data_IF_718415742146
#
_entry.id   IF_718415742146
#
_cell.length_a   1.000
_cell.length_b   1.000
_cell.length_c   1.000
_cell.angle_alpha   90.00
_cell.angle_beta   90.00
_cell.angle_gamma   90.00
#
_symmetry.space_group_name_H-M   'P 1'
#
loop_
_entity.id
_entity.type
_entity.pdbx_description
1 polymer ?
#
# COMPACT_ATOMS: atom_id res chain seq x y z
N UNK A 1 14.44 -4.94 -26.39
CA UNK A 1 14.46 -5.65 -25.16
C UNK A 1 13.14 -4.65 -24.50
N UNK A 2 12.33 -3.94 -24.85
CA UNK A 2 11.63 -2.81 -24.58
C UNK A 2 10.60 -3.39 -24.00
N UNK A 3 9.85 -4.72 -24.85
CA UNK A 3 8.46 -5.38 -24.44
C UNK A 3 9.07 -6.20 -23.55
N UNK A 4 10.46 -6.82 -22.99
CA UNK A 4 10.42 -7.45 -21.74
C UNK A 4 10.45 -6.98 -20.59
N UNK A 5 11.04 -5.96 -20.89
CA UNK A 5 11.15 -4.39 -19.58
C UNK A 5 9.60 -4.49 -19.10
N UNK A 6 8.71 -4.18 -20.08
CA UNK A 6 7.54 -3.95 -20.00
C UNK A 6 6.65 -4.73 -19.46
N UNK A 7 6.96 -6.24 -20.05
CA UNK A 7 6.38 -7.30 -19.89
C UNK A 7 6.18 -7.58 -18.54
N UNK A 8 7.63 -7.52 -17.62
CA UNK A 8 8.21 -7.85 -16.45
C UNK A 8 7.74 -6.69 -15.17
N UNK A 9 7.58 -5.57 -15.82
CA UNK A 9 7.11 -4.55 -14.97
C UNK A 9 5.77 -4.53 -14.74
N UNK A 10 5.04 -4.91 -15.56
CA UNK A 10 3.44 -5.06 -15.94
C UNK A 10 3.02 -6.87 -14.91
N UNK A 11 3.47 -7.24 -14.83
CA UNK A 11 3.55 -8.56 -14.13
C UNK A 11 4.00 -8.27 -12.68
N UNK A 12 5.04 -8.00 -12.26
CA UNK A 12 5.52 -7.74 -11.02
C UNK A 12 4.70 -6.17 -10.73
N UNK A 13 4.23 -5.01 -10.86
CA UNK A 13 2.86 -4.63 -10.50
C UNK A 13 1.73 -4.92 -10.07
N UNK A 14 1.31 -5.91 -11.06
CA UNK A 14 0.03 -6.39 -10.52
C UNK A 14 0.28 -7.85 -9.56
N UNK A 15 1.01 -8.62 -9.35
CA UNK A 15 1.72 -8.90 -8.18
C UNK A 15 1.78 -8.67 -7.28
N UNK A 16 2.73 -7.26 -7.04
CA UNK A 16 2.67 -6.60 -5.81
C UNK A 16 1.34 -6.01 -5.68
N UNK A 17 0.41 -5.19 -6.31
CA UNK A 17 -1.17 -4.88 -6.08
C UNK A 17 -1.90 -5.87 -5.09
N UNK A 18 -2.12 -7.21 -5.77
CA UNK A 18 -2.55 -8.37 -5.27
C UNK A 18 -2.10 -8.96 -3.42
N UNK A 19 -0.85 -8.88 -3.60
CA UNK A 19 0.17 -8.90 -2.56
C UNK A 19 -0.54 -7.55 -1.43
N UNK A 20 -0.83 -6.51 -1.90
CA UNK A 20 -1.58 -5.77 -0.98
C UNK A 20 -2.63 -5.64 -0.75
N UNK A 21 -3.64 -5.79 -1.53
CA UNK A 21 -4.67 -5.80 -1.53
C UNK A 21 -5.07 -7.49 -0.47
N UNK A 22 -5.16 -8.36 -0.82
CA UNK A 22 -5.23 -9.54 -0.36
C UNK A 22 -4.57 -9.93 1.29
N UNK A 23 -3.50 -8.59 1.41
CA UNK A 23 -2.91 -8.51 2.84
C UNK A 23 -3.73 -8.16 3.32
N UNK A 24 -4.28 -6.80 3.27
CA UNK A 24 -5.38 -6.06 3.97
C UNK A 24 -6.95 -6.60 4.32
N UNK A 25 -6.72 -7.34 2.72
CA UNK A 25 -8.41 -8.23 3.82
C UNK A 25 -8.19 -9.53 4.41
N UNK A 26 -7.42 -10.21 4.16
CA UNK A 26 -6.87 -11.49 5.37
C UNK A 26 -6.68 -10.71 7.00
N UNK A 27 -5.73 -10.09 6.95
CA UNK A 27 -5.95 -9.18 8.21
C UNK A 27 -7.29 -8.50 9.07
N UNK A 28 -7.82 -8.10 7.79
CA UNK A 28 -9.50 -7.49 8.35
C UNK A 28 -10.24 -8.86 9.13
N UNK A 29 -10.16 -9.56 8.29
CA UNK A 29 -10.98 -11.09 8.30
C UNK A 29 -10.39 -11.78 9.86
N UNK A 30 -9.39 -11.77 9.87
CA UNK A 30 -8.04 -12.47 11.39
C UNK A 30 -8.61 -11.88 12.24
N UNK A 31 -8.76 -10.53 11.92
CA UNK A 31 -8.93 -9.48 13.58
C UNK A 31 -10.33 -9.86 13.57
N UNK A 32 -11.15 -9.46 12.73
CA UNK A 32 -13.04 -9.79 12.80
C UNK A 32 -13.31 -10.96 13.52
N UNK A 33 -12.62 -12.26 13.09
CA UNK A 33 -12.67 -13.46 13.69
C UNK A 33 -12.27 -13.42 15.40
N UNK A 34 -11.17 -12.81 15.72
CA UNK A 34 -11.07 -12.76 16.85
C UNK A 34 -11.63 -12.11 17.81
N UNK A 35 -12.85 -11.38 17.30
CA UNK A 35 -13.68 -10.59 18.13
C UNK A 35 -15.10 -11.35 18.04
N UNK A 36 -15.17 -12.53 17.23
CA UNK A 36 -16.55 -13.11 17.01
C UNK A 36 -17.15 -12.61 16.21
N UNK A 37 -16.88 -11.69 14.97
CA UNK A 37 -17.86 -11.15 14.25
C UNK A 37 -17.29 -12.46 12.99
N UNK A 38 -18.87 -12.68 12.02
CA UNK A 38 -18.81 -13.58 11.23
C UNK A 38 -18.91 -12.30 9.75
N UNK A 39 -17.47 -13.29 9.35
CA UNK A 39 -17.43 -12.36 8.10
C UNK A 39 -17.34 -13.17 6.69
N UNK A 40 -18.10 -12.39 5.31
CA UNK A 40 -18.09 -12.57 5.07
C UNK A 40 -16.72 -12.08 3.56
N UNK A 41 -16.22 -12.90 2.53
CA UNK A 41 -15.30 -11.97 1.38
C UNK A 41 -15.46 -12.53 0.26
N UNK A 42 -15.74 -12.04 -0.85
CA UNK A 42 -15.72 -12.06 -2.12
C UNK A 42 -14.09 -11.10 -3.00
N UNK A 43 -14.70 -11.45 -4.35
CA UNK A 43 -12.73 -10.14 -4.99
C UNK A 43 -12.76 -9.02 -4.38
N UNK A 44 -13.66 -8.45 -4.24
CA UNK A 44 -13.30 -6.72 -3.71
C UNK A 44 -13.63 -6.32 -2.60
N UNK A 45 -14.17 -7.29 -1.34
CA UNK A 45 -14.41 -6.15 -0.28
C UNK A 45 -14.81 -7.48 0.56
N UNK A 46 -14.33 -7.10 2.08
CA UNK A 46 -15.06 -8.03 3.01
C UNK A 46 -16.73 -7.59 3.97
N UNK A 47 -17.21 -8.09 3.78
CA UNK A 47 -18.92 -8.20 4.57
C UNK A 47 -18.67 -8.31 6.03
N UNK A 48 -19.18 -7.36 6.98
CA UNK A 48 -19.23 -8.03 7.82
C UNK A 48 -21.10 -8.38 8.37
N UNK A 49 -21.27 -9.54 9.16
CA UNK A 49 -22.97 -9.80 9.46
C UNK A 49 -22.71 -9.46 10.36
N UNK A 50 -23.25 -7.92 11.21
CA UNK A 50 -23.19 -8.07 12.35
C UNK A 50 -23.95 -6.64 12.56
N UNK A 51 -24.69 -6.11 13.33
CA UNK A 51 -25.53 -4.60 13.49
C UNK A 51 -24.89 -3.46 13.98
N UNK A 52 -25.26 -2.46 13.64
CA UNK A 52 -24.68 -1.11 13.57
C UNK A 52 -24.16 -1.23 15.68
N UNK A 53 -25.14 -1.61 16.26
CA UNK A 53 -25.12 -1.68 17.36
C UNK A 53 -23.75 -2.82 18.41
N UNK A 54 -23.67 -3.55 17.64
CA UNK A 54 -22.83 -4.60 18.34
C UNK A 54 -21.04 -3.94 17.60
N UNK A 55 -20.70 -3.39 17.02
CA UNK A 55 -19.47 -2.68 16.83
C UNK A 55 -18.86 -2.20 18.22
N UNK A 56 -17.44 -2.60 18.58
CA UNK A 56 -17.29 -2.07 19.67
C UNK A 56 -16.37 -0.91 19.35
N UNK A 57 -16.01 -0.09 20.20
CA UNK A 57 -14.73 0.80 19.69
C UNK A 57 -13.25 0.31 19.43
N UNK A 58 -12.57 -0.60 20.16
CA UNK A 58 -11.77 -1.25 20.18
C UNK A 58 -11.84 -2.31 18.78
N UNK A 59 -12.38 -3.20 18.32
CA UNK A 59 -13.30 -3.48 17.21
C UNK A 59 -12.49 -2.79 16.13
N UNK A 60 -13.52 -1.87 15.52
CA UNK A 60 -13.07 -1.09 14.55
C UNK A 60 -11.57 -0.18 14.54
N UNK A 61 -11.56 -0.02 15.22
CA UNK A 61 -9.86 0.26 15.69
C UNK A 61 -8.97 -0.68 14.96
N UNK A 62 -8.96 -1.66 15.93
CA UNK A 62 -8.10 -2.92 15.50
C UNK A 62 -8.33 -3.17 13.69
N UNK A 63 -9.65 -3.55 13.41
CA UNK A 63 -10.22 -4.28 12.40
C UNK A 63 -9.60 -2.95 10.64
N UNK A 64 -9.86 -1.72 11.47
CA UNK A 64 -9.12 -0.94 9.79
C UNK A 64 -8.41 -0.12 10.12
N UNK A 65 -7.59 -0.27 11.12
CA UNK A 65 -5.85 0.20 11.43
C UNK A 65 -4.80 -1.44 11.12
N UNK A 66 -5.17 -2.09 11.47
CA UNK A 66 -4.15 -2.83 11.32
C UNK A 66 -3.69 -3.22 9.48
N UNK A 67 -4.68 -3.75 8.67
CA UNK A 67 -4.48 -3.39 7.64
C UNK A 67 -3.34 -2.71 7.05
N UNK A 68 -3.40 -1.46 7.16
CA UNK A 68 -2.42 -0.04 6.80
C UNK A 68 -1.59 -0.12 7.22
N UNK A 69 -1.53 -0.43 8.68
CA UNK A 69 -0.08 -0.73 9.44
C UNK A 69 1.17 -1.89 9.12
N UNK A 70 -0.18 -3.15 8.83
CA UNK A 70 0.82 -3.99 8.60
C UNK A 70 2.02 -4.00 7.04
N UNK A 71 0.53 -3.05 6.16
CA UNK A 71 1.08 -2.98 4.89
C UNK A 71 2.34 -2.09 4.91
N UNK A 72 2.15 -1.23 5.51
CA UNK A 72 3.35 -0.17 5.24
C UNK A 72 4.28 -0.99 5.97
N UNK A 73 4.27 -1.65 7.04
CA UNK A 73 5.63 -2.73 7.27
C UNK A 73 6.03 -3.45 6.81
N UNK A 74 5.36 -3.69 5.56
CA UNK A 74 5.56 -4.90 4.21
C UNK A 74 6.55 -4.00 3.60
N UNK A 75 5.59 -3.00 2.87
CA UNK A 75 6.32 -1.95 2.14
C UNK A 75 7.87 -1.63 2.35
N UNK A 76 7.92 -1.04 4.11
CA UNK A 76 9.48 -0.93 4.35
C UNK A 76 10.22 -1.80 4.28
N UNK A 77 9.86 -3.35 4.68
CA UNK A 77 10.68 -4.28 4.56
C UNK A 77 11.19 -4.63 3.14
N UNK A 78 10.03 -4.67 2.42
CA UNK A 78 10.46 -4.76 0.95
C UNK A 78 11.44 -3.37 0.36
N UNK A 79 11.23 -2.14 0.75
CA UNK A 79 12.31 -1.32 0.35
C UNK A 79 13.95 -1.63 1.34
N UNK A 80 13.97 -1.69 1.98
CA UNK A 80 14.99 -2.41 2.88
C UNK A 80 16.14 -3.49 2.61
N UNK A 81 14.90 -4.48 2.05
CA UNK A 81 15.64 -5.79 0.68
C UNK A 81 16.13 -5.02 -0.04
N UNK A 82 15.03 -4.04 -1.07
CA UNK A 82 15.82 -3.92 -1.92
C UNK A 82 17.36 -2.95 -1.91
N UNK A 83 17.43 -2.55 -0.39
CA UNK A 83 19.11 -1.72 -0.54
C UNK A 83 19.55 -3.09 0.08
N UNK A 84 19.14 -3.87 0.63
CA UNK A 84 20.23 -5.63 0.50
C UNK A 84 20.15 -6.16 -0.95
N UNK A 85 19.79 -6.32 -1.43
CA UNK A 85 20.31 -7.47 -2.54
C UNK A 85 20.42 -6.34 -3.34
N UNK A 86 21.82 -6.17 -3.68
CA UNK A 86 21.99 -5.16 -4.82
C UNK A 86 22.79 -6.19 -6.10
N UNK A 87 22.88 -7.74 -6.01
CA UNK A 87 22.97 -8.43 -6.83
C UNK A 87 21.99 -9.44 -7.37
N UNK A 88 20.80 -8.87 -6.73
CA UNK A 88 19.71 -9.77 -7.18
C UNK A 88 19.24 -9.51 -8.49
N UNK A 89 18.67 -10.81 -9.28
CA UNK A 89 18.23 -10.24 -10.57
C UNK A 89 16.94 -8.77 -10.41
N UNK A 90 17.12 -8.19 -11.95
CA UNK A 90 16.56 -7.19 -11.94
C UNK A 90 15.07 -7.05 -12.14
N UNK A 91 14.50 -7.91 -11.91
CA UNK A 91 13.10 -8.97 -11.65
C UNK A 91 12.34 -8.50 -9.86
N UNK A 92 13.67 -9.02 -9.48
CA UNK A 92 13.44 -9.25 -7.91
C UNK A 92 13.07 -7.52 -7.21
N UNK A 93 14.04 -6.99 -7.92
CA UNK A 93 14.29 -5.63 -7.83
C UNK A 93 12.97 -4.58 -7.77
N UNK A 94 12.55 -5.11 -9.46
CA UNK A 94 11.23 -4.17 -9.67
C UNK A 94 9.92 -4.80 -8.73
N UNK A 95 9.87 -5.77 -8.69
CA UNK A 95 8.45 -6.62 -7.69
C UNK A 95 9.26 -5.73 -6.30
N UNK A 96 9.98 -5.38 -5.54
CA UNK A 96 10.54 -5.06 -4.73
C UNK A 96 9.84 -3.36 -4.44
N UNK A 97 10.25 -2.66 -5.54
CA UNK A 97 10.06 -1.33 -5.81
C UNK A 97 8.10 -1.24 -5.45
N UNK A 98 7.56 -2.21 -6.52
CA UNK A 98 6.22 -1.94 -6.39
C UNK A 98 5.27 -2.65 -5.35
N UNK A 99 6.01 -3.47 -4.43
CA UNK A 99 5.61 -3.76 -3.11
C UNK A 99 5.52 -2.40 -2.24
N UNK A 100 6.46 -2.10 -2.40
CA UNK A 100 7.00 -1.04 -1.72
C UNK A 100 5.88 0.89 -1.75
N UNK A 101 5.95 0.99 -3.23
CA UNK A 101 5.06 2.14 -3.93
C UNK A 101 3.56 1.83 -3.52
N UNK A 102 2.89 0.21 -3.81
CA UNK A 102 1.71 0.34 -3.40
C UNK A 102 1.64 -0.06 -2.14
N UNK A 103 2.59 -0.17 -0.88
CA UNK A 103 2.17 -0.55 0.33
C UNK A 103 2.02 1.59 0.81
N UNK A 104 3.17 2.26 0.22
CA UNK A 104 3.07 3.55 0.22
C UNK A 104 2.04 4.20 -0.03
N UNK A 105 1.64 3.82 -0.96
CA UNK A 105 0.46 4.37 -1.19
C UNK A 105 -1.04 4.32 -0.92
N UNK A 106 -0.89 2.61 -0.50
CA UNK A 106 -2.21 2.46 0.24
C UNK A 106 -2.67 3.32 1.78
N UNK A 107 -1.66 3.16 2.30
CA UNK A 107 -1.29 4.19 3.31
C UNK A 107 -1.89 5.06 3.03
N UNK A 108 -1.00 5.92 2.85
CA UNK A 108 -0.92 7.49 2.54
C UNK A 108 -2.19 8.03 2.00
N UNK A 109 -2.40 7.10 0.64
CA UNK A 109 -4.03 7.47 -0.16
C UNK A 109 -4.96 7.34 0.89
N UNK A 110 -5.19 5.96 1.87
CA UNK A 110 -6.48 5.75 2.65
C UNK A 110 -6.40 6.57 3.57
N UNK A 111 -5.46 7.15 4.09
CA UNK A 111 -5.24 8.04 5.36
C UNK A 111 -6.08 9.58 4.51
N UNK A 112 -5.60 9.82 3.40
CA UNK A 112 -6.31 10.83 2.62
C UNK A 112 -7.88 10.92 2.49
N UNK A 113 -8.00 9.85 1.48
CA UNK A 113 -9.35 9.35 0.57
C UNK A 113 -10.12 9.28 1.51
N UNK A 114 -9.77 7.87 2.58
CA UNK A 114 -10.64 7.25 3.58
C UNK A 114 -11.25 8.42 4.75
N UNK A 115 -10.56 9.23 4.69
CA UNK A 115 -11.26 10.44 5.59
C UNK A 115 -12.07 11.01 5.15
N UNK A 116 -11.63 11.68 3.60
CA UNK A 116 -12.54 12.28 2.98
C UNK A 116 -13.89 11.81 3.27
N UNK A 117 -13.74 10.66 2.09
CA UNK A 117 -15.00 9.77 2.40
C UNK A 117 -15.96 9.26 3.11
N UNK A 118 -15.05 9.14 4.70
CA UNK A 118 -15.37 8.31 5.87
C UNK A 118 -15.52 6.77 5.53
N UNK A 119 -14.25 6.34 4.84
CA UNK A 119 -14.15 4.80 4.43
C UNK A 119 -13.21 4.15 4.76
N UNK A 120 -13.35 3.36 4.99
CA UNK A 120 -11.45 2.23 5.61
C UNK A 120 -11.68 2.96 6.88
N UNK A 121 -9.90 3.34 6.68
CA UNK A 121 -9.41 4.04 7.90
C UNK A 121 -10.14 5.19 8.83
N UNK A 122 -11.25 5.81 7.67
CA UNK A 122 -11.77 6.88 8.23
C UNK A 122 -13.12 6.41 9.26
N UNK A 123 -13.12 5.34 9.33
CA UNK A 123 -13.67 4.52 10.34
C UNK A 123 -13.36 5.15 11.47
N UNK A 124 -12.17 4.52 11.40
CA UNK A 124 -11.44 4.96 13.32
C UNK A 124 -11.41 6.47 13.22
N UNK A 125 -11.29 7.34 12.50
CA UNK A 125 -11.04 8.47 12.51
C UNK A 125 -12.82 9.25 13.23
N UNK A 126 -13.52 8.82 13.14
CA UNK A 126 -14.95 8.75 13.16
C UNK A 126 -15.27 8.29 14.57
N UNK A 127 -15.10 6.48 15.05
CA UNK A 127 -15.47 6.44 16.41
C UNK A 127 -14.43 7.21 17.25
N UNK A 128 -13.17 7.82 16.71
CA UNK A 128 -12.41 8.65 18.10
C UNK A 128 -12.54 9.85 18.00
N UNK A 129 -14.01 10.03 17.56
CA UNK A 129 -14.98 11.30 17.46
C UNK A 129 -13.78 12.58 17.47
N UNK A 130 -12.64 12.68 16.38
CA UNK A 130 -11.98 13.31 15.99
C UNK A 130 -12.82 14.72 15.15
N UNK A 131 -12.29 15.72 15.67
CA UNK A 131 -12.94 16.95 15.21
C UNK A 131 -12.30 16.91 13.80
N UNK A 132 -13.61 17.76 12.56
CA UNK A 132 -12.96 17.76 11.10
C UNK A 132 -11.72 19.11 10.67
N UNK A 133 -11.20 19.55 11.99
CA UNK A 133 -9.74 19.86 11.24
C UNK A 133 -8.95 18.99 12.20
N UNK A 134 -8.54 18.25 12.82
CA UNK A 134 -8.12 16.72 12.89
C UNK A 134 -8.65 16.28 11.54
N UNK A 135 -8.96 15.78 10.95
CA UNK A 135 -9.47 14.71 10.16
C UNK A 135 -8.35 15.38 9.02
N UNK A 136 -8.78 16.86 8.52
CA UNK A 136 -8.54 17.56 7.61
C UNK A 136 -6.92 17.56 7.55
N UNK A 137 -6.26 17.91 9.07
CA UNK A 137 -4.60 17.66 9.01
C UNK A 137 -4.58 16.25 9.16
N UNK A 138 -4.95 15.01 8.81
CA UNK A 138 -4.65 13.87 8.76
C UNK A 138 -4.69 13.88 7.11
N UNK A 139 -5.35 14.27 6.61
CA UNK A 139 -5.86 13.82 5.24
C UNK A 139 -4.81 14.56 4.56
N UNK A 140 -4.14 15.82 5.36
CA UNK A 140 -3.28 16.81 4.19
C UNK A 140 -2.01 15.84 4.53
N UNK A 141 -1.85 15.42 6.04
CA UNK A 141 -0.12 14.29 6.40
C UNK A 141 -0.66 13.00 4.98
N UNK A 142 -1.49 12.74 4.53
CA UNK A 142 -1.33 11.89 3.79
C UNK A 142 -1.38 12.21 2.80
N UNK A 143 -1.69 13.24 2.14
CA UNK A 143 -1.10 13.86 1.01
C UNK A 143 0.63 14.17 1.02
N UNK A 144 0.72 14.76 2.05
CA UNK A 144 2.54 14.99 2.20
C UNK A 144 3.00 13.65 1.47
N UNK A 145 2.49 12.34 2.37
CA UNK A 145 3.26 11.18 2.54
C UNK A 145 3.00 10.45 1.20
N UNK A 146 2.22 11.14 0.37
CA UNK A 146 2.26 10.37 -1.11
C UNK A 146 3.22 11.57 -2.12
N UNK A 147 3.73 12.47 -2.04
CA UNK A 147 4.75 13.41 -1.79
C UNK A 147 5.86 12.88 -1.60
N UNK A 148 6.27 12.67 -0.31
CA UNK A 148 7.01 11.90 0.31
C UNK A 148 7.60 10.82 -0.36
N UNK A 149 6.42 9.85 -1.07
CA UNK A 149 6.92 8.28 -1.71
C UNK A 149 7.70 8.53 -2.99
N UNK A 150 6.89 9.76 -3.43
CA UNK A 150 7.32 9.97 -5.03
C UNK A 150 8.97 10.39 -4.82
N UNK A 151 9.42 11.33 -3.72
CA UNK A 151 10.97 11.37 -3.59
C UNK A 151 11.70 10.30 -3.29
N UNK A 152 11.15 9.52 -2.17
CA UNK A 152 11.86 8.29 -1.72
C UNK A 152 12.09 7.53 -2.59
N UNK A 153 11.14 7.10 -3.53
CA UNK A 153 10.97 6.00 -5.02
C UNK A 153 12.14 6.30 -6.02
N UNK A 154 12.55 7.58 -6.09
CA UNK A 154 13.22 8.01 -7.54
C UNK A 154 14.55 7.30 -7.23
N UNK A 155 15.26 6.92 -6.47
CA UNK A 155 16.45 6.83 -6.42
C UNK A 155 16.57 5.42 -6.50
N UNK A 156 16.02 4.39 -6.06
CA UNK A 156 15.13 2.89 -6.22
C UNK A 156 15.08 2.60 -7.50
N UNK A 157 13.79 3.76 -8.19
CA UNK A 157 13.51 3.35 -9.62
C UNK A 157 14.45 3.80 -10.59
N UNK A 158 15.58 4.65 -10.02
CA UNK A 158 16.70 5.02 -11.14
C UNK A 158 17.81 3.77 -10.86
N UNK A 159 18.29 3.03 -10.20
CA UNK A 159 19.04 2.28 -9.66
C UNK A 159 18.25 0.71 -10.27
N UNK A 160 16.92 0.74 -10.44
CA UNK A 160 16.30 -0.41 -10.64
C UNK A 160 16.63 -0.20 -12.90
N UNK A 161 16.45 0.71 -13.00
CA UNK A 161 17.11 1.17 -14.28
C UNK A 161 17.74 0.76 -15.05
N UNK A 162 18.75 0.93 -14.12
CA UNK A 162 20.56 0.67 -14.31
C UNK A 162 20.67 -1.08 -14.55
N UNK A 163 20.00 -1.78 -13.76
CA UNK A 163 20.02 -3.30 -14.14
C UNK A 163 19.59 -3.75 -15.08
N UNK A 164 18.51 -2.39 -15.78
CA UNK A 164 18.55 -3.28 -17.41
C UNK A 164 19.09 -2.64 -18.70
N UNK A 165 19.57 -1.58 -18.35
CA UNK A 165 20.89 -1.06 -19.22
C UNK A 165 21.79 -1.04 -18.75
N UNK A 166 23.07 -1.53 -19.63
CA UNK A 166 24.39 -1.39 -19.58
C UNK A 166 24.94 0.06 -19.16
N UNK A 167 24.15 1.00 -20.12
CA UNK A 167 24.80 2.52 -20.51
C UNK A 167 23.51 3.33 -19.99
N UNK A 168 22.79 4.17 -19.20
CA UNK A 168 22.33 4.95 -18.59
C UNK A 168 22.49 6.09 -19.74
N UNK A 169 21.80 5.93 -20.68
CA UNK A 169 21.18 7.41 -21.52
C UNK A 169 20.25 8.40 -21.17
N UNK A 170 20.43 9.07 -20.63
CA UNK A 170 19.24 10.11 -20.49
C UNK A 170 18.11 9.98 -21.06
N UNK A 171 18.17 9.43 -22.41
CA UNK A 171 17.26 9.44 -23.34
C UNK A 171 16.00 8.03 -22.80
N UNK A 172 16.78 7.20 -22.43
CA UNK A 172 16.20 5.64 -22.08
C UNK A 172 15.66 5.68 -20.80
N UNK A 173 15.57 6.35 -19.69
CA UNK A 173 15.17 6.88 -18.64
C UNK A 173 13.79 7.28 -18.79
N UNK A 174 13.26 7.83 -19.27
CA UNK A 174 11.50 8.08 -20.06
C UNK A 174 10.59 6.70 -20.27
N UNK A 175 11.45 5.86 -20.59
CA UNK A 175 10.95 4.36 -20.66
C UNK A 175 10.81 3.62 -20.24
N UNK A 176 11.24 3.31 -18.61
CA UNK A 176 11.26 2.79 -17.88
C UNK A 176 10.81 3.20 -16.71
N UNK A 177 9.78 3.93 -16.65
CA UNK A 177 8.78 5.00 -15.82
C UNK A 177 7.59 4.76 -16.48
N UNK A 178 7.28 4.36 -17.92
CA UNK A 178 6.06 4.25 -18.19
C UNK A 178 5.47 2.89 -18.60
#
# INVERSE_FOLDING_TARGET
NFWLITLNSTVTYILAYLLIFYTNHFIKIALAGNFGYDVGFNHSQVFYYIESHEWTHDAVKLIYSAGPIMILILGGLALIAFWHFVQEPARIKILLIWISLHAFNFLFGSLMIGNIFKEGVGHVFNWMYLTDTAKMIVALLGFVGLLGTAYTMSKPVALSANSYFNQLSERNFPFFIT
#
